data_IF_350167166788
#
_entry.id   IF_350167166788
#
_cell.length_a   1.000
_cell.length_b   1.000
_cell.length_c   1.000
_cell.angle_alpha   90.00
_cell.angle_beta   90.00
_cell.angle_gamma   90.00
#
_symmetry.space_group_name_H-M   'P 1'
#
loop_
_entity.id
_entity.type
_entity.pdbx_description
1 polymer ?
#
# COMPACT_ATOMS: atom_id res chain seq x y z
N UNK A 1 -34.56 10.24 -29.80
CA UNK A 1 -33.09 10.00 -30.37
C UNK A 1 -33.05 8.70 -29.55
N UNK A 2 -32.42 7.63 -30.20
CA UNK A 2 -32.25 6.21 -29.61
C UNK A 2 -30.49 5.84 -29.43
N UNK A 3 -30.66 5.80 -27.63
CA UNK A 3 -29.78 5.27 -27.52
C UNK A 3 -28.79 3.80 -28.14
N UNK A 4 -27.86 4.15 -29.07
CA UNK A 4 -27.44 2.80 -29.60
C UNK A 4 -26.53 1.91 -28.76
N UNK A 5 -27.22 0.89 -27.83
CA UNK A 5 -26.56 -0.01 -26.99
C UNK A 5 -25.55 -0.47 -27.76
N UNK A 6 -24.09 -0.12 -27.02
CA UNK A 6 -23.33 -0.68 -27.56
C UNK A 6 -23.46 -2.55 -27.49
N UNK A 7 -23.50 -2.87 -28.37
CA UNK A 7 -23.66 -4.60 -28.62
C UNK A 7 -22.26 -5.11 -27.73
N UNK A 8 -22.87 -5.74 -26.66
CA UNK A 8 -21.32 -6.55 -26.01
C UNK A 8 -20.84 -7.73 -27.31
N UNK A 9 -19.70 -7.22 -28.08
CA UNK A 9 -19.02 -8.10 -28.72
C UNK A 9 -18.33 -9.48 -27.88
N UNK A 10 -19.03 -10.50 -27.70
CA UNK A 10 -17.93 -11.46 -27.20
C UNK A 10 -16.39 -11.60 -27.24
N UNK A 11 -15.96 -11.46 -26.37
CA UNK A 11 -14.32 -11.44 -26.45
C UNK A 11 -14.15 -12.89 -26.83
N UNK A 12 -12.75 -13.09 -27.97
CA UNK A 12 -12.81 -14.76 -28.17
C UNK A 12 -11.77 -15.14 -27.30
N UNK A 13 -11.27 -13.77 -26.57
CA UNK A 13 -9.76 -14.07 -26.08
C UNK A 13 -10.09 -13.45 -24.78
N UNK A 14 -9.98 -14.38 -23.30
CA UNK A 14 -9.35 -13.92 -21.64
C UNK A 14 -8.78 -12.77 -21.53
N UNK A 15 -8.97 -11.75 -21.27
CA UNK A 15 -7.86 -10.76 -20.92
C UNK A 15 -6.75 -11.15 -20.49
N UNK A 16 -7.30 -12.02 -19.00
CA UNK A 16 -5.70 -13.69 -18.39
C UNK A 16 -5.14 -14.18 -19.39
N UNK A 17 -5.82 -14.84 -20.59
CA UNK A 17 -4.78 -15.44 -21.72
C UNK A 17 -3.81 -14.07 -22.16
N UNK A 18 -4.51 -12.95 -22.63
CA UNK A 18 -3.57 -11.90 -23.02
C UNK A 18 -2.41 -11.73 -22.07
N UNK A 19 -2.58 -11.44 -21.06
CA UNK A 19 -1.41 -10.65 -20.12
C UNK A 19 -0.64 -11.92 -19.32
N UNK A 20 -0.97 -13.23 -19.88
CA UNK A 20 -0.04 -14.05 -19.93
C UNK A 20 1.43 -14.08 -20.40
N UNK A 21 2.65 -15.10 -19.84
CA UNK A 21 3.87 -14.43 -20.51
C UNK A 21 4.05 -14.82 -21.96
N UNK A 22 5.18 -14.37 -22.33
CA UNK A 22 5.29 -15.03 -23.71
C UNK A 22 5.52 -16.25 -24.44
N UNK A 23 6.28 -16.97 -23.18
CA UNK A 23 6.25 -18.29 -22.89
C UNK A 23 5.23 -19.54 -23.18
N UNK A 24 4.14 -18.65 -22.31
CA UNK A 24 2.64 -19.31 -22.34
C UNK A 24 2.08 -19.33 -23.47
N UNK A 25 2.41 -18.32 -24.45
CA UNK A 25 1.83 -18.36 -26.12
C UNK A 25 0.94 -17.14 -25.62
N UNK A 26 0.96 -16.07 -24.94
CA UNK A 26 0.45 -14.93 -25.23
C UNK A 26 0.99 -13.48 -25.67
N UNK A 27 0.81 -12.41 -25.70
CA UNK A 27 1.55 -11.46 -26.08
C UNK A 27 2.28 -10.46 -25.03
N UNK A 28 2.27 -11.10 -23.41
CA UNK A 28 3.38 -10.48 -22.20
C UNK A 28 2.34 -8.54 -22.08
N UNK A 29 1.37 -8.68 -22.46
CA UNK A 29 0.44 -7.33 -21.97
C UNK A 29 0.41 -7.28 -20.76
N UNK A 30 1.31 -6.11 -20.31
CA UNK A 30 1.07 -6.16 -18.43
C UNK A 30 -0.54 -5.59 -18.37
N UNK A 31 -0.58 -6.64 -16.88
CA UNK A 31 -2.17 -6.11 -16.40
C UNK A 31 -2.26 -4.66 -16.36
N UNK A 32 -3.41 -4.08 -16.73
CA UNK A 32 -3.73 -2.69 -16.60
C UNK A 32 -3.83 -2.89 -14.71
N UNK A 33 -4.32 -3.96 -13.94
CA UNK A 33 -4.92 -3.75 -12.52
C UNK A 33 -3.49 -3.66 -11.76
N UNK A 34 -2.35 -4.78 -12.21
CA UNK A 34 -1.37 -4.91 -12.00
C UNK A 34 -0.57 -3.45 -11.55
N UNK A 35 -0.75 -2.89 -12.83
CA UNK A 35 0.36 -1.80 -13.11
C UNK A 35 -0.67 -0.39 -12.45
N UNK A 36 -1.77 -0.50 -12.76
CA UNK A 36 -2.24 0.74 -11.70
C UNK A 36 -1.39 0.41 -9.88
N UNK A 37 -1.90 -0.81 -9.35
CA UNK A 37 -1.07 -0.94 -7.76
C UNK A 37 0.34 -0.58 -7.98
N UNK A 38 0.84 -0.78 -8.85
CA UNK A 38 2.30 -0.54 -8.44
C UNK A 38 2.05 1.29 -8.89
N UNK A 39 1.97 2.07 -9.63
CA UNK A 39 1.40 3.12 -9.60
C UNK A 39 0.86 3.93 -8.28
N UNK A 40 -0.13 2.73 -7.98
CA UNK A 40 -0.42 3.54 -6.23
C UNK A 40 0.68 3.49 -5.20
N UNK A 41 1.00 2.33 -5.62
CA UNK A 41 2.10 2.19 -4.28
C UNK A 41 3.49 3.27 -4.45
N UNK A 42 3.75 3.43 -5.76
CA UNK A 42 5.02 4.74 -6.00
C UNK A 42 4.56 6.25 -4.97
N UNK A 43 3.22 6.29 -5.08
CA UNK A 43 2.73 7.45 -4.35
C UNK A 43 2.53 7.42 -3.13
N UNK A 44 2.40 6.18 -2.42
CA UNK A 44 2.35 6.10 -0.78
C UNK A 44 4.10 5.68 -0.79
N UNK A 45 5.06 5.53 -1.60
CA UNK A 45 6.47 5.42 -1.56
C UNK A 45 6.75 6.74 -1.02
N UNK A 46 6.48 7.64 -2.07
CA UNK A 46 6.58 9.26 -2.18
C UNK A 46 5.81 9.84 -0.97
N UNK A 47 4.93 9.43 -0.33
CA UNK A 47 4.16 10.04 0.55
C UNK A 47 5.17 9.76 1.79
N UNK A 48 5.75 8.70 2.34
CA UNK A 48 6.81 8.09 3.36
C UNK A 48 7.63 9.08 3.42
N UNK A 49 8.56 9.18 2.06
CA UNK A 49 10.08 9.55 1.97
C UNK A 49 10.09 11.22 1.63
N UNK A 50 9.22 11.83 1.14
CA UNK A 50 9.21 13.46 0.76
C UNK A 50 8.52 14.12 2.26
N UNK A 51 9.12 14.26 2.89
CA UNK A 51 8.57 15.70 4.43
C UNK A 51 8.23 16.54 3.38
N UNK A 52 8.97 17.21 3.25
CA UNK A 52 9.00 18.97 2.82
C UNK A 52 8.05 18.94 1.62
N UNK A 53 7.47 17.91 1.19
CA UNK A 53 6.64 18.23 -0.13
C UNK A 53 5.34 18.93 0.01
N UNK A 54 4.75 20.09 -0.65
CA UNK A 54 3.87 20.72 -0.22
C UNK A 54 2.73 19.72 -0.74
N UNK A 55 2.63 18.98 -1.30
CA UNK A 55 1.34 17.59 -1.62
C UNK A 55 1.12 16.77 -0.44
N UNK A 56 2.26 16.80 0.35
CA UNK A 56 2.38 15.66 1.28
C UNK A 56 1.94 16.73 2.75
N UNK A 57 1.97 18.00 2.91
CA UNK A 57 1.49 18.88 3.76
C UNK A 57 0.08 19.39 3.13
N UNK A 58 -0.46 19.06 2.63
CA UNK A 58 -1.92 19.10 2.29
C UNK A 58 -2.34 18.12 2.69
N UNK A 59 -2.18 17.01 2.52
CA UNK A 59 -2.85 15.48 2.67
C UNK A 59 -3.06 15.42 4.08
N UNK A 60 -1.73 15.66 4.70
CA UNK A 60 -1.53 15.04 5.99
C UNK A 60 -2.46 16.23 7.33
N UNK A 61 -2.78 17.73 6.64
CA UNK A 61 -3.36 18.92 7.34
C UNK A 61 -5.27 18.27 7.07
N UNK A 62 -5.24 17.61 5.69
CA UNK A 62 -6.84 17.14 5.72
C UNK A 62 -6.99 15.66 6.42
N UNK A 63 -6.06 15.33 6.03
CA UNK A 63 -6.15 13.62 6.99
C UNK A 63 -5.23 13.24 7.86
N UNK A 64 -5.71 12.71 9.08
CA UNK A 64 -4.76 12.61 10.25
C UNK A 64 -3.43 11.41 9.81
N UNK A 65 -2.32 11.50 10.28
CA UNK A 65 -1.09 10.63 10.08
C UNK A 65 -1.51 9.25 11.20
N UNK A 66 -1.03 8.42 10.65
CA UNK A 66 -1.07 6.93 11.18
C UNK A 66 0.43 6.87 12.37
N UNK A 67 0.23 6.85 13.32
CA UNK A 67 1.46 6.50 14.23
C UNK A 67 2.22 6.34 13.26
N UNK A 68 3.99 6.94 13.35
CA UNK A 68 4.69 6.66 12.45
C UNK A 68 4.84 8.04 11.61
N UNK A 69 3.40 7.91 10.88
CA UNK A 69 3.83 9.28 9.69
C UNK A 69 4.03 8.36 8.28
N UNK A 70 3.50 7.26 8.31
CA UNK A 70 4.43 6.32 6.82
C UNK A 70 3.10 6.58 6.34
N UNK A 71 1.81 6.41 6.50
CA UNK A 71 0.54 6.91 5.87
C UNK A 71 -0.19 7.58 6.25
N UNK A 72 -1.67 8.57 5.90
CA UNK A 72 -2.34 8.50 6.62
C UNK A 72 -3.75 7.80 7.07
N UNK A 73 -4.37 8.42 8.18
CA UNK A 73 -5.77 7.41 8.65
C UNK A 73 -6.30 7.41 7.36
N UNK A 74 -7.42 6.02 7.26
CA UNK A 74 -8.21 5.59 6.41
C UNK A 74 -9.03 6.86 6.07
N UNK A 75 -9.79 7.28 5.20
CA UNK A 75 -10.57 8.33 4.66
C UNK A 75 -11.87 7.66 4.37
N UNK A 76 -12.57 8.89 5.77
CA UNK A 76 -14.05 8.42 5.55
C UNK A 76 -14.95 9.17 4.83
N UNK A 77 -15.71 9.17 3.88
CA UNK A 77 -16.88 10.18 3.89
C UNK A 77 -16.86 9.52 1.90
N UNK A 78 -18.21 10.19 1.71
CA UNK A 78 -18.93 9.84 -0.08
C UNK A 78 -18.48 10.75 -0.75
N UNK A 79 -17.65 12.03 -0.62
CA UNK A 79 -17.51 13.10 -1.85
C UNK A 79 -15.92 13.52 -1.74
N UNK A 80 -15.34 13.98 -2.26
CA UNK A 80 -14.38 14.61 -2.67
C UNK A 80 -12.73 13.88 -2.40
N UNK A 81 -12.46 12.77 -2.49
CA UNK A 81 -12.08 11.95 -1.95
C UNK A 81 -10.85 10.88 -2.87
N UNK A 82 -11.43 10.87 -4.20
CA UNK A 82 -11.05 9.41 -5.66
C UNK A 82 -10.03 9.19 -5.59
N UNK A 83 -9.06 10.24 -6.01
CA UNK A 83 -7.70 9.75 -5.89
C UNK A 83 -6.96 9.32 -4.94
N UNK A 84 -6.82 10.06 -3.46
CA UNK A 84 -5.85 9.83 -2.88
C UNK A 84 -6.79 8.58 -1.52
N UNK A 85 -7.76 8.22 -1.94
CA UNK A 85 -8.89 7.20 -1.11
C UNK A 85 -8.35 6.21 -2.10
N UNK A 86 -7.86 5.95 -3.24
CA UNK A 86 -7.80 4.67 -3.78
C UNK A 86 -6.04 4.78 -3.86
N UNK A 87 -5.50 5.58 -3.31
CA UNK A 87 -4.35 5.37 -2.85
C UNK A 87 -4.04 4.73 -1.68
N UNK A 88 -4.76 5.27 -0.52
CA UNK A 88 -4.65 4.92 0.76
C UNK A 88 -5.35 3.31 1.07
N UNK A 89 -6.49 2.76 0.48
CA UNK A 89 -6.62 1.38 -0.54
C UNK A 89 -5.87 0.49 -0.58
N UNK A 90 -4.68 1.11 -1.43
CA UNK A 90 -3.57 -0.09 -1.50
C UNK A 90 -2.45 -0.25 -0.68
N UNK A 91 -2.45 0.69 0.24
CA UNK A 91 -1.54 0.51 1.76
C UNK A 91 -1.40 -0.67 2.17
N UNK A 92 -2.33 -1.94 2.14
CA UNK A 92 -1.55 -2.88 2.90
C UNK A 92 -0.62 -3.67 1.73
N UNK A 93 -1.38 -3.59 0.63
CA UNK A 93 -0.33 -4.69 -0.35
C UNK A 93 0.81 -3.81 -0.35
N UNK A 94 0.68 -2.39 -0.65
CA UNK A 94 1.98 -1.86 -0.76
C UNK A 94 2.98 -2.21 0.59
N UNK A 95 2.13 -2.37 1.71
CA UNK A 95 3.31 -2.91 3.44
C UNK A 95 3.77 -4.36 3.39
N UNK A 96 3.23 -5.12 2.37
CA UNK A 96 3.00 -6.49 2.31
C UNK A 96 4.14 -6.63 1.40
N UNK A 97 4.98 -5.60 0.49
CA UNK A 97 6.30 -5.68 -0.03
C UNK A 97 7.33 -4.90 0.27
N UNK A 98 6.91 -3.83 1.24
CA UNK A 98 7.92 -3.00 1.44
C UNK A 98 8.55 -3.47 3.16
N UNK A 99 9.64 -2.93 3.27
CA UNK A 99 9.99 -3.36 4.42
C UNK A 99 10.63 -1.85 4.94
N UNK A 100 11.01 -1.43 6.23
CA UNK A 100 11.51 -0.57 6.92
C UNK A 100 13.45 -0.67 6.76
N UNK A 101 13.89 -0.02 6.78
CA UNK A 101 15.38 -0.02 7.17
C UNK A 101 15.62 1.23 8.27
N UNK A 102 15.62 0.74 9.44
CA UNK A 102 15.95 0.71 10.85
C UNK A 102 17.17 2.58 10.79
N UNK A 103 16.48 3.84 10.71
CA UNK A 103 17.48 4.41 11.18
C UNK A 103 17.79 4.81 12.41
N UNK A 104 16.72 6.11 13.25
CA UNK A 104 17.10 6.30 14.86
C UNK A 104 15.77 5.83 15.37
N UNK A 105 15.32 4.56 14.82
CA UNK A 105 14.24 3.52 15.33
C UNK A 105 12.84 4.82 15.82
N UNK A 106 12.79 5.94 15.98
CA UNK A 106 11.84 6.66 15.94
C UNK A 106 10.33 6.49 15.94
N UNK A 107 10.18 5.81 14.29
CA UNK A 107 9.44 6.07 13.42
C UNK A 107 8.87 4.35 13.05
N UNK A 108 9.32 3.52 13.93
CA UNK A 108 9.42 1.73 13.43
C UNK A 108 8.98 1.27 14.78
N UNK A 109 8.35 0.28 14.86
CA UNK A 109 7.48 0.06 15.97
C UNK A 109 8.15 -1.33 15.88
N UNK A 110 8.55 -1.89 17.30
CA UNK A 110 9.34 -2.88 17.75
C UNK A 110 8.58 -3.94 17.19
N UNK A 111 7.38 -4.99 17.67
CA UNK A 111 7.09 -6.16 17.26
C UNK A 111 6.12 -5.90 16.35
N UNK A 112 6.05 -5.09 15.61
CA UNK A 112 4.89 -5.06 14.60
C UNK A 112 5.13 -4.25 12.84
N UNK A 113 6.38 -3.49 12.98
CA UNK A 113 6.68 -3.58 11.62
C UNK A 113 7.85 -4.83 11.11
N UNK A 114 7.78 -4.21 9.71
CA UNK A 114 8.81 -5.51 9.10
C UNK A 114 10.18 -4.69 8.93
N UNK A 115 10.70 -4.99 9.76
CA UNK A 115 12.19 -4.61 9.94
C UNK A 115 13.27 -5.22 10.24
N UNK A 116 12.89 -6.52 10.68
CA UNK A 116 14.37 -7.53 11.11
C UNK A 116 13.30 -8.89 10.08
N UNK A 117 14.51 -9.36 9.45
CA UNK A 117 13.82 -10.51 7.96
C UNK A 117 12.65 -10.26 7.34
N UNK A 118 11.84 -11.35 7.48
CA UNK A 118 10.12 -11.42 6.28
C UNK A 118 9.62 -11.33 6.58
N UNK A 119 8.78 -11.60 8.11
CA UNK A 119 8.26 -11.34 9.25
C UNK A 119 8.45 -10.26 10.18
N UNK A 120 7.35 -9.72 10.65
CA UNK A 120 7.03 -9.55 11.96
C UNK A 120 7.57 -9.99 13.19
N UNK A 121 8.41 -9.40 14.54
CA UNK A 121 8.58 -9.93 15.62
C UNK A 121 7.04 -10.64 16.24
N UNK A 122 6.31 -9.88 16.25
CA UNK A 122 5.29 -10.17 16.81
C UNK A 122 4.65 -11.74 16.24
N UNK A 123 4.65 -12.29 15.22
CA UNK A 123 4.34 -13.00 14.57
C UNK A 123 5.92 -14.49 14.62
N UNK A 124 7.10 -13.95 14.26
CA UNK A 124 8.23 -14.70 14.65
C UNK A 124 7.89 -15.54 16.28
N UNK A 125 7.92 -14.32 17.42
CA UNK A 125 8.00 -14.91 18.74
C UNK A 125 7.02 -14.49 19.69
N UNK A 126 5.79 -14.99 18.96
CA UNK A 126 4.35 -14.57 19.85
C UNK A 126 4.48 -15.32 21.26
N UNK A 127 5.18 -15.91 22.23
CA UNK A 127 5.33 -16.04 23.32
C UNK A 127 5.76 -14.80 23.96
N UNK A 128 6.71 -14.20 23.49
CA UNK A 128 7.47 -12.83 23.87
C UNK A 128 6.65 -11.74 23.78
N UNK A 129 6.09 -11.77 22.88
CA UNK A 129 4.49 -10.90 22.32
C UNK A 129 3.46 -10.97 23.33
N UNK A 130 3.44 -11.42 24.04
CA UNK A 130 2.23 -11.84 24.99
C UNK A 130 3.15 -11.69 26.26
N UNK A 131 4.49 -11.92 26.63
CA UNK A 131 4.37 -10.88 27.48
C UNK A 131 5.44 -10.00 27.81
N UNK A 132 5.52 -9.27 26.63
CA UNK A 132 5.92 -7.77 26.48
C UNK A 132 4.64 -6.97 27.17
N UNK A 133 5.38 -5.91 28.21
CA UNK A 133 4.55 -4.98 29.07
C UNK A 133 4.36 -4.10 27.64
N UNK A 134 4.82 -3.67 26.38
CA UNK A 134 4.84 -2.46 26.05
C UNK A 134 4.48 -3.20 24.20
N UNK A 135 3.80 -3.42 24.06
CA UNK A 135 3.70 -3.98 22.95
C UNK A 135 3.61 -3.40 21.66
N UNK A 136 3.26 -2.00 21.71
CA UNK A 136 3.16 -0.41 20.69
C UNK A 136 4.36 0.18 20.59
N UNK A 137 5.42 -0.31 21.27
CA UNK A 137 7.18 0.41 21.69
C UNK A 137 7.64 0.65 20.33
N UNK A 138 8.37 1.87 20.37
CA UNK A 138 9.18 2.00 19.19
C UNK A 138 10.56 1.70 19.40
N UNK A 139 11.72 0.88 18.22
CA UNK A 139 12.81 0.20 18.15
C UNK A 139 13.44 1.02 18.88
N UNK A 140 13.60 2.48 18.98
CA UNK A 140 14.31 3.49 19.61
C UNK A 140 14.05 3.29 21.07
N UNK A 141 13.29 2.73 22.06
CA UNK A 141 12.31 2.38 22.88
C UNK A 141 12.64 1.20 23.66
N UNK A 142 12.45 0.23 22.48
CA UNK A 142 13.21 -1.44 22.73
C UNK A 142 14.04 -1.92 23.61
#
# INVERSE_FOLDING_TARGET
MGRRRLRDRPHLVSWKVICAAKNDGSLDICSLAIFNKALLGKWLWRFANENESLWKQIISNKYDLQEGGWCSKGVRGRYGMGVWKAIINNWENFRSHSRFTVGDGTRVKFWKDLWCENQSLEEAFPILFNLSVNKEGWVAKA
#
